data_IF_895496726710
#
_entry.id   IF_895496726710
#
_cell.length_a   1.000
_cell.length_b   1.000
_cell.length_c   1.000
_cell.angle_alpha   90.00
_cell.angle_beta   90.00
_cell.angle_gamma   90.00
#
_symmetry.space_group_name_H-M   'P 1'
#
loop_
_entity.id
_entity.type
_entity.pdbx_description
1 polymer ?
#
# COMPACT_ATOMS: atom_id res chain seq x y z
N UNK A 1 17.92 5.35 -22.65
CA UNK A 1 16.71 5.23 -22.18
C UNK A 1 16.69 5.40 -20.58
N UNK A 2 16.49 6.28 -20.02
CA UNK A 2 16.97 6.25 -18.30
C UNK A 2 15.80 5.53 -17.62
N UNK A 3 15.63 4.89 -16.14
CA UNK A 3 14.51 4.52 -16.13
C UNK A 3 13.33 5.42 -15.77
N UNK A 4 13.40 6.54 -15.58
CA UNK A 4 12.56 7.93 -15.29
C UNK A 4 11.81 7.55 -17.19
N UNK A 5 12.94 7.97 -17.91
CA UNK A 5 12.27 8.34 -19.00
C UNK A 5 11.17 6.92 -19.77
N UNK A 6 11.43 5.68 -19.44
CA UNK A 6 10.79 4.63 -19.19
C UNK A 6 9.70 4.41 -18.90
N UNK A 7 10.08 4.72 -17.58
CA UNK A 7 8.77 4.96 -17.06
C UNK A 7 7.74 5.86 -17.27
N UNK A 8 7.89 7.19 -17.66
CA UNK A 8 7.34 8.25 -18.00
C UNK A 8 6.55 7.26 -19.37
N UNK A 9 7.15 6.61 -20.08
CA UNK A 9 6.82 6.56 -21.57
C UNK A 9 5.99 5.15 -21.28
N UNK A 10 5.78 4.48 -19.93
CA UNK A 10 4.55 3.31 -19.34
C UNK A 10 3.35 4.36 -19.40
N UNK A 11 3.57 5.14 -18.44
CA UNK A 11 2.66 6.05 -17.99
C UNK A 11 2.01 6.50 -19.40
N UNK A 12 2.60 7.22 -20.09
CA UNK A 12 1.99 8.15 -20.91
C UNK A 12 1.66 7.28 -22.24
N UNK A 13 1.42 5.94 -22.13
CA UNK A 13 1.65 4.96 -23.15
C UNK A 13 2.01 4.88 -24.51
N UNK A 14 3.28 5.43 -24.64
CA UNK A 14 3.88 5.83 -25.48
C UNK A 14 5.03 4.37 -25.53
N UNK A 15 4.71 3.51 -25.76
CA UNK A 15 5.58 2.40 -26.09
C UNK A 15 6.58 2.39 -25.38
N UNK A 16 6.91 1.82 -24.23
CA UNK A 16 8.09 2.11 -23.54
C UNK A 16 8.89 0.72 -24.22
N UNK A 17 10.36 0.92 -23.73
CA UNK A 17 11.34 0.04 -24.09
C UNK A 17 11.23 -1.61 -23.32
N UNK A 18 10.80 -1.13 -22.36
CA UNK A 18 10.33 -2.36 -21.39
C UNK A 18 9.33 -2.22 -20.28
N UNK A 19 8.44 -2.99 -19.72
CA UNK A 19 7.30 -2.91 -18.91
C UNK A 19 8.23 -2.42 -17.44
N UNK A 20 7.93 -1.68 -17.15
CA UNK A 20 8.02 -1.26 -15.13
C UNK A 20 7.49 -2.11 -14.55
N UNK A 21 8.28 -2.97 -14.03
CA UNK A 21 7.95 -3.76 -12.60
C UNK A 21 8.34 -4.02 -11.25
N UNK A 22 7.58 -3.66 -10.63
CA UNK A 22 8.19 -3.59 -8.77
C UNK A 22 7.53 -5.03 -8.56
N UNK A 23 8.06 -5.59 -6.95
CA UNK A 23 7.93 -6.53 -6.22
C UNK A 23 7.61 -5.86 -4.57
N UNK A 24 6.25 -6.01 -4.33
CA UNK A 24 6.12 -5.82 -3.19
C UNK A 24 5.58 -6.66 -1.88
N UNK A 25 5.98 -6.38 -0.71
CA UNK A 25 5.27 -7.87 0.10
C UNK A 25 4.77 -7.06 1.41
N UNK A 26 3.55 -7.31 1.67
CA UNK A 26 2.31 -6.67 2.63
C UNK A 26 3.51 -6.82 3.89
N UNK A 27 3.04 -5.83 5.06
CA UNK A 27 3.24 -5.43 6.18
C UNK A 27 3.14 -6.78 6.99
N UNK A 28 2.48 -7.19 6.69
CA UNK A 28 1.87 -8.76 7.37
C UNK A 28 3.37 -9.84 7.05
N UNK A 29 3.21 -10.25 5.63
CA UNK A 29 4.81 -10.93 4.78
C UNK A 29 6.50 -10.23 5.68
N UNK A 30 5.92 -8.91 5.65
CA UNK A 30 7.82 -8.72 6.42
C UNK A 30 7.29 -9.32 7.95
N UNK A 31 6.64 -8.88 8.86
CA UNK A 31 6.43 -9.24 10.23
C UNK A 31 6.50 -10.58 10.19
N UNK A 32 5.85 -11.86 9.37
CA UNK A 32 6.20 -13.14 9.54
C UNK A 32 7.57 -13.12 9.11
N UNK A 33 7.67 -13.09 8.32
CA UNK A 33 9.56 -13.55 7.91
C UNK A 33 10.69 -12.87 8.27
N UNK A 34 10.56 -11.66 8.21
CA UNK A 34 11.65 -10.56 8.89
C UNK A 34 12.68 -11.05 7.90
N UNK A 35 13.81 -11.13 8.89
CA UNK A 35 15.22 -11.60 8.58
C UNK A 35 15.25 -12.88 7.33
N UNK A 36 14.24 -13.77 7.58
CA UNK A 36 14.19 -15.01 6.34
C UNK A 36 13.92 -14.24 4.61
N UNK A 37 12.77 -13.60 4.71
CA UNK A 37 12.75 -12.38 3.64
C UNK A 37 13.48 -11.35 3.15
N UNK A 38 14.38 -10.61 4.05
CA UNK A 38 15.24 -9.64 4.10
C UNK A 38 16.55 -10.21 3.15
N UNK A 39 17.12 -12.07 3.54
CA UNK A 39 17.42 -12.55 3.13
C UNK A 39 17.27 -12.95 1.33
N UNK A 40 16.20 -13.32 1.00
CA UNK A 40 15.28 -13.39 -0.27
C UNK A 40 15.85 -12.42 -1.10
N UNK A 41 15.14 -11.36 -0.44
CA UNK A 41 15.71 -9.96 -1.08
C UNK A 41 17.13 -9.66 -1.50
N UNK A 42 17.73 -9.56 -0.38
CA UNK A 42 19.49 -9.43 -1.03
C UNK A 42 19.88 -10.36 -1.82
N UNK A 43 19.15 -11.80 -2.26
CA UNK A 43 19.93 -12.54 -3.03
C UNK A 43 19.60 -12.17 -4.55
N UNK A 44 18.67 -11.14 -4.62
CA UNK A 44 17.62 -10.89 -6.10
C UNK A 44 18.09 -9.28 -6.10
N UNK A 45 19.29 -8.65 -6.52
CA UNK A 45 19.61 -7.35 -6.46
C UNK A 45 18.63 -6.73 -7.79
N UNK A 46 17.82 -7.81 -8.79
CA UNK A 46 17.74 -7.24 -10.04
C UNK A 46 16.13 -6.89 -10.07
N UNK A 47 15.75 -7.39 -8.78
CA UNK A 47 14.02 -8.11 -8.98
C UNK A 47 14.16 -6.51 -7.57
N UNK A 48 14.87 -6.09 -6.67
CA UNK A 48 14.97 -5.31 -5.89
C UNK A 48 16.23 -4.67 -5.72
N UNK A 49 16.09 -3.30 -6.47
CA UNK A 49 17.50 -2.70 -6.96
C UNK A 49 17.27 -1.43 -6.09
N UNK A 50 18.61 -1.70 -4.99
CA UNK A 50 18.81 -0.50 -3.92
C UNK A 50 18.32 -0.88 -2.58
N UNK A 51 17.79 -2.14 -2.56
CA UNK A 51 17.95 -2.11 -0.84
C UNK A 51 18.31 -1.75 -0.31
N UNK A 52 18.53 -1.76 0.97
CA UNK A 52 19.51 -1.59 2.01
C UNK A 52 19.36 -2.70 2.98
N UNK A 53 20.10 -3.68 3.62
CA UNK A 53 19.90 -4.65 4.62
C UNK A 53 19.62 -3.50 6.03
N UNK A 54 18.41 -4.06 6.81
CA UNK A 54 17.84 -3.31 7.61
C UNK A 54 17.06 -2.02 7.47
N UNK A 55 16.67 -1.59 6.05
CA UNK A 55 15.74 -0.38 5.50
C UNK A 55 14.28 -0.95 5.74
N UNK A 56 13.93 -1.94 6.18
CA UNK A 56 12.58 -2.27 6.47
C UNK A 56 12.33 -2.23 7.80
N UNK A 57 12.23 -0.91 8.40
CA UNK A 57 11.68 -0.75 9.88
C UNK A 57 10.30 -0.33 10.15
N UNK A 58 9.06 -0.92 8.94
CA UNK A 58 7.88 -0.02 9.08
C UNK A 58 6.48 -1.74 9.58
N UNK A 59 7.28 -2.55 9.54
CA UNK A 59 6.18 -3.51 10.32
C UNK A 59 5.66 -4.01 11.53
N UNK A 60 6.72 -3.38 12.40
CA UNK A 60 7.08 -3.62 13.95
C UNK A 60 5.41 -2.78 14.53
N UNK A 61 5.50 -1.34 13.82
CA UNK A 61 4.40 -0.65 14.05
C UNK A 61 3.30 0.12 13.20
N UNK A 62 2.07 -1.25 13.15
CA UNK A 62 1.35 -0.95 11.74
C UNK A 62 0.37 0.24 11.92
N UNK A 63 -0.05 1.11 11.10
CA UNK A 63 -0.84 1.99 10.79
C UNK A 63 -2.01 1.55 11.17
N UNK A 64 -3.06 2.68 11.88
CA UNK A 64 -3.84 2.18 12.17
C UNK A 64 -5.33 1.50 11.26
N UNK A 65 -5.10 1.54 9.79
CA UNK A 65 -5.81 1.14 8.75
C UNK A 65 -5.41 -0.58 8.65
N UNK A 66 -4.32 -0.80 8.90
CA UNK A 66 -3.64 -2.22 8.64
C UNK A 66 -3.65 -2.87 10.50
N UNK A 67 -4.37 -2.34 11.50
CA UNK A 67 -4.57 -2.93 12.61
C UNK A 67 -5.41 -3.89 12.26
N UNK A 68 -5.75 -4.79 13.68
CA UNK A 68 -6.60 -5.44 13.58
C UNK A 68 -7.98 -5.16 14.19
N UNK A 69 -9.18 -5.17 13.45
CA UNK A 69 -10.38 -4.46 14.57
C UNK A 69 -11.05 -3.34 13.27
N UNK A 70 -11.53 -2.21 14.03
CA UNK A 70 -12.44 -1.00 13.09
C UNK A 70 -11.65 0.12 13.31
N UNK A 71 -11.56 0.65 11.93
CA UNK A 71 -10.73 1.85 11.88
C UNK A 71 -11.52 2.45 11.02
N UNK A 72 -12.01 3.94 11.36
CA UNK A 72 -13.34 5.43 10.87
C UNK A 72 -12.33 6.06 9.95
N UNK A 73 -11.79 5.98 8.91
CA UNK A 73 -11.08 6.77 7.70
C UNK A 73 -11.46 8.37 8.11
N UNK A 74 -11.16 9.15 7.37
CA UNK A 74 -11.19 10.53 7.26
C UNK A 74 -12.18 11.01 5.89
N UNK A 75 -13.38 10.05 5.41
CA UNK A 75 -13.82 10.20 4.46
C UNK A 75 -15.15 9.57 5.16
N UNK A 76 -14.98 8.97 6.29
CA UNK A 76 -16.31 8.70 7.35
C UNK A 76 -16.47 6.86 6.93
N UNK A 77 -16.06 6.59 6.47
CA UNK A 77 -15.94 5.21 5.88
C UNK A 77 -15.11 4.33 6.96
N UNK A 78 -16.28 3.17 7.26
CA UNK A 78 -15.46 2.33 8.15
C UNK A 78 -14.91 1.06 8.11
N UNK A 79 -13.36 1.18 8.34
CA UNK A 79 -12.72 -0.28 7.26
C UNK A 79 -12.55 -1.46 9.05
N UNK A 80 -12.49 -2.70 8.23
CA UNK A 80 -12.93 -3.72 9.23
C UNK A 80 -11.48 -4.75 8.66
N UNK A 81 -10.88 -4.99 9.43
CA UNK A 81 -9.66 -5.50 9.40
C UNK A 81 -9.95 -7.10 10.15
N UNK A 82 -9.83 -7.87 9.32
CA UNK A 82 -9.42 -9.33 10.04
C UNK A 82 -7.78 -9.84 10.53
N UNK A 83 -7.61 -9.74 9.54
CA UNK A 83 -5.82 -9.94 10.23
C UNK A 83 -4.95 -8.80 10.05
N UNK A 84 -4.02 -8.63 10.93
CA UNK A 84 -2.97 -7.26 10.97
C UNK A 84 -2.02 -7.50 9.54
N UNK A 85 -1.78 -6.16 9.43
CA UNK A 85 -1.10 -5.83 8.60
C UNK A 85 -1.05 -6.05 7.15
N UNK A 86 -2.58 -6.60 6.97
CA UNK A 86 -3.27 -6.52 5.16
C UNK A 86 -4.18 -5.46 5.71
N UNK A 87 -4.72 -4.98 4.86
CA UNK A 87 -5.74 -3.72 4.43
C UNK A 87 -6.86 -4.28 5.24
N UNK A 88 -8.02 -3.50 5.25
CA UNK A 88 -8.85 -3.61 5.98
C UNK A 88 -10.34 -3.92 4.27
N UNK A 89 -11.13 -4.15 4.99
CA UNK A 89 -12.33 -3.92 3.97
C UNK A 89 -13.34 -2.58 4.31
N UNK A 90 -13.87 -1.80 3.48
CA UNK A 90 -14.72 -0.74 4.10
C UNK A 90 -16.23 -1.71 4.15
N UNK A 91 -16.60 -1.63 5.38
CA UNK A 91 -17.83 -2.53 5.62
C UNK A 91 -18.75 -1.55 6.06
N UNK A 92 -18.73 -0.26 6.23
CA UNK A 92 -19.55 1.02 6.37
C UNK A 92 -19.27 2.33 5.67
N UNK A 93 -19.78 2.73 5.01
CA UNK A 93 -19.88 4.14 4.24
C UNK A 93 -20.92 5.20 4.68
N UNK A 94 -20.64 6.89 4.58
CA UNK A 94 -21.46 7.60 4.92
C UNK A 94 -22.83 7.65 3.86
N UNK A 95 -22.47 7.47 2.89
CA UNK A 95 -23.07 7.02 0.69
C UNK A 95 -24.07 5.71 1.05
N UNK A 96 -24.68 5.51 2.39
CA UNK A 96 -25.43 4.22 2.27
C UNK A 96 -26.74 4.64 1.74
N UNK A 97 -26.90 5.37 1.93
CA UNK A 97 -27.79 6.21 1.01
C UNK A 97 -27.86 7.72 0.34
N UNK A 98 -28.28 7.27 -0.96
CA UNK A 98 -28.15 8.50 -1.75
C UNK A 98 -28.48 9.74 -1.17
N UNK A 99 -29.32 9.61 -0.44
CA UNK A 99 -29.91 10.63 0.00
C UNK A 99 -28.89 11.53 0.84
N UNK A 100 -27.93 10.66 1.76
CA UNK A 100 -26.72 11.48 2.48
C UNK A 100 -25.71 12.60 1.68
N UNK A 101 -25.88 12.32 0.58
CA UNK A 101 -25.18 12.76 -0.40
C UNK A 101 -25.37 14.14 -0.35
N UNK A 102 -26.78 14.61 -0.04
CA UNK A 102 -27.46 16.02 0.39
C UNK A 102 -26.58 17.13 1.34
N UNK A 103 -25.86 15.89 2.35
CA UNK A 103 -25.61 16.47 3.86
C UNK A 103 -24.06 16.48 4.03
N UNK A 104 -23.61 15.19 2.81
CA UNK A 104 -22.26 14.96 3.07
C UNK A 104 -21.12 15.61 2.86
N UNK A 105 -20.10 15.66 4.05
CA UNK A 105 -19.00 16.91 4.11
C UNK A 105 -17.59 15.76 3.66
N UNK A 106 -17.14 15.97 2.95
CA UNK A 106 -15.58 15.36 2.29
C UNK A 106 -14.74 16.10 3.18
N UNK A 107 -13.55 15.50 3.44
CA UNK A 107 -12.57 15.87 4.52
C UNK A 107 -11.77 17.22 4.04
N UNK A 108 -11.62 18.09 4.82
CA UNK A 108 -10.54 18.99 4.69
C UNK A 108 -9.26 18.72 3.82
N UNK A 109 -8.84 19.04 2.80
CA UNK A 109 -7.39 18.95 2.06
C UNK A 109 -6.53 19.30 2.91
N UNK A 110 -6.89 20.49 3.85
CA UNK A 110 -6.02 21.56 4.31
C UNK A 110 -5.93 21.12 6.04
#
# INVERSE_FOLDING_TARGET
MTNRENYLRALEFKHPEWIPCSVGFSPLTWRTYQKDLEKIILEHPKIFPGYKKGSATFYDEMPPVFQKGYFKDNWGCVWRTEEEGLEGQVVEHPLADWNNLATYQPPDTL
#
